data_IF_681603319847
#
_entry.id   IF_681603319847
#
_cell.length_a   1.000
_cell.length_b   1.000
_cell.length_c   1.000
_cell.angle_alpha   90.00
_cell.angle_beta   90.00
_cell.angle_gamma   90.00
#
_symmetry.space_group_name_H-M   'P 1'
#
loop_
_entity.id
_entity.type
_entity.pdbx_description
1 polymer ?
#
# COMPACT_ATOMS: atom_id res chain seq x y z
N UNK A 1 19.30 3.69 -11.39
CA UNK A 1 18.30 3.42 -9.39
C UNK A 1 17.77 2.60 -9.14
N UNK A 2 16.51 2.56 -9.80
CA UNK A 2 15.35 1.63 -9.14
C UNK A 2 14.87 0.76 -10.41
N UNK A 3 14.28 -0.61 -9.68
CA UNK A 3 14.16 -1.44 -11.11
C UNK A 3 13.16 -2.21 -10.42
N UNK A 4 12.05 -2.30 -11.34
CA UNK A 4 10.33 -2.92 -10.97
C UNK A 4 10.78 -4.19 -11.70
N UNK A 5 9.77 -4.89 -10.43
CA UNK A 5 9.46 -6.60 -10.52
C UNK A 5 8.63 -7.29 -11.16
N UNK A 6 7.74 -6.34 -11.63
CA UNK A 6 6.57 -6.98 -12.76
C UNK A 6 5.47 -7.40 -11.56
N UNK A 7 4.60 -6.74 -10.81
CA UNK A 7 4.03 -7.15 -10.04
C UNK A 7 2.56 -7.54 -10.62
N UNK A 8 2.42 -8.69 -9.66
CA UNK A 8 0.80 -9.24 -10.49
C UNK A 8 -0.41 -8.54 -9.76
N UNK A 9 -1.33 -8.18 -10.97
CA UNK A 9 -2.14 -7.53 -10.20
C UNK A 9 -3.41 -8.32 -10.15
N UNK A 10 -3.90 -8.95 -9.36
CA UNK A 10 -4.92 -10.02 -9.00
C UNK A 10 -6.40 -9.44 -9.79
N UNK A 11 -7.00 -9.97 -10.72
CA UNK A 11 -8.46 -9.88 -10.80
C UNK A 11 -9.54 -9.66 -10.33
N UNK A 12 -9.87 -10.79 -9.38
CA UNK A 12 -10.66 -11.25 -8.85
C UNK A 12 -10.47 -11.14 -7.55
N UNK A 13 -10.88 -10.12 -6.53
CA UNK A 13 -10.36 -9.61 -5.05
C UNK A 13 -11.67 -10.38 -4.58
N UNK A 14 -12.14 -11.48 -4.59
CA UNK A 14 -13.44 -11.93 -3.88
C UNK A 14 -13.14 -13.53 -3.52
N UNK A 15 -13.59 -13.45 -2.16
CA UNK A 15 -13.15 -15.06 -1.29
C UNK A 15 -14.75 -15.44 -1.62
N UNK A 16 -14.89 -16.98 -2.21
CA UNK A 16 -16.32 -17.31 -2.18
C UNK A 16 -15.99 -19.05 -1.60
N UNK A 17 -14.90 -19.28 -0.98
CA UNK A 17 -15.21 -20.70 -0.71
C UNK A 17 -14.94 -20.34 1.09
N UNK A 18 -16.50 -21.38 1.43
CA UNK A 18 -16.15 -20.91 3.22
C UNK A 18 -15.53 -21.70 4.38
N UNK A 19 -15.00 -21.03 5.64
CA UNK A 19 -13.99 -21.71 6.05
C UNK A 19 -15.07 -23.20 6.92
N UNK A 20 -13.55 -24.06 6.84
CA UNK A 20 -14.29 -25.11 7.60
C UNK A 20 -14.61 -25.35 8.95
N UNK A 21 -13.60 -24.58 9.76
CA UNK A 21 -13.70 -24.50 11.24
C UNK A 21 -14.50 -23.23 11.35
N UNK A 22 -15.58 -23.14 11.96
CA UNK A 22 -16.54 -22.20 12.18
C UNK A 22 -16.12 -21.70 13.30
N UNK A 23 -15.35 -22.28 14.57
CA UNK A 23 -15.12 -22.58 15.87
C UNK A 23 -14.41 -20.81 15.84
N UNK A 24 -13.44 -20.83 14.85
CA UNK A 24 -12.51 -19.35 14.60
C UNK A 24 -13.14 -17.82 14.81
N UNK A 25 -14.59 -18.26 14.83
CA UNK A 25 -15.49 -16.67 14.44
C UNK A 25 -16.25 -16.07 15.84
N UNK A 26 -16.01 -17.71 17.19
CA UNK A 26 -16.10 -16.88 18.17
C UNK A 26 -14.74 -17.30 19.36
N UNK A 27 -13.90 -17.95 18.81
CA UNK A 27 -12.71 -17.93 19.66
C UNK A 27 -11.45 -16.58 19.08
N UNK A 28 -11.68 -16.17 18.03
CA UNK A 28 -10.98 -14.40 17.45
C UNK A 28 -11.51 -13.41 18.11
N UNK A 29 -10.98 -12.54 18.57
CA UNK A 29 -11.63 -10.89 18.80
C UNK A 29 -11.62 -10.20 17.08
N UNK A 30 -12.41 -9.76 16.98
CA UNK A 30 -12.03 -8.85 15.53
C UNK A 30 -11.91 -7.20 16.23
N UNK A 31 -10.70 -7.40 17.24
CA UNK A 31 -10.25 -6.09 17.51
C UNK A 31 -9.37 -5.81 16.49
N UNK A 32 -9.37 -4.27 16.33
CA UNK A 32 -8.16 -3.68 15.66
C UNK A 32 -8.45 -4.23 13.60
N UNK A 33 -9.63 -4.51 13.55
CA UNK A 33 -10.28 -4.49 12.27
C UNK A 33 -9.17 -3.50 11.05
N UNK A 34 -8.88 -3.88 10.45
CA UNK A 34 -8.34 -3.05 9.27
C UNK A 34 -8.93 -2.26 8.10
N UNK A 35 -9.85 -1.71 8.31
CA UNK A 35 -10.86 -1.23 7.67
C UNK A 35 -10.37 -0.46 6.08
N UNK A 36 -9.84 0.73 6.11
CA UNK A 36 -8.69 1.28 5.52
C UNK A 36 -7.87 0.78 4.85
N UNK A 37 -7.02 0.04 5.53
CA UNK A 37 -5.67 -0.78 5.18
C UNK A 37 -5.85 -1.80 4.65
N UNK A 38 -4.65 -2.54 4.39
CA UNK A 38 -4.63 -3.88 4.27
C UNK A 38 -4.01 -5.66 5.24
N UNK A 39 -4.10 -5.01 6.62
CA UNK A 39 -4.04 -5.83 7.68
C UNK A 39 -5.17 -7.12 7.72
N UNK A 40 -4.93 -7.97 7.52
CA UNK A 40 -5.92 -9.07 7.69
C UNK A 40 -5.72 -9.60 9.07
N UNK A 41 -7.01 -9.84 9.24
CA UNK A 41 -7.08 -10.61 11.11
C UNK A 41 -7.00 -12.08 10.57
N UNK A 42 -7.04 -13.24 11.74
CA UNK A 42 -6.99 -14.36 11.70
C UNK A 42 -8.39 -15.14 11.40
N UNK A 43 -9.58 -14.76 11.05
CA UNK A 43 -10.46 -14.89 10.02
C UNK A 43 -10.41 -15.11 8.90
N UNK A 44 -10.10 -13.59 8.39
CA UNK A 44 -9.57 -13.01 7.22
C UNK A 44 -8.62 -14.20 6.71
N UNK A 45 -7.35 -14.41 7.09
CA UNK A 45 -6.35 -15.12 6.44
C UNK A 45 -6.97 -16.32 6.27
N UNK A 46 -7.48 -16.86 7.18
CA UNK A 46 -8.50 -18.71 7.41
C UNK A 46 -9.56 -18.51 5.92
N UNK A 47 -9.84 -17.69 5.76
CA UNK A 47 -10.47 -17.48 4.26
C UNK A 47 -9.79 -17.10 2.91
N UNK A 48 -8.74 -16.78 2.96
CA UNK A 48 -7.80 -16.67 2.29
C UNK A 48 -6.95 -17.91 2.12
N UNK A 49 -6.85 -18.75 3.10
CA UNK A 49 -5.94 -19.80 3.17
C UNK A 49 -7.27 -21.23 2.39
N UNK A 50 -8.12 -21.15 2.57
CA UNK A 50 -9.57 -21.97 2.14
C UNK A 50 -9.25 -21.94 0.48
N UNK A 51 -9.70 -20.38 -0.40
CA UNK A 51 -9.14 -20.08 -1.13
C UNK A 51 -8.74 -19.71 -2.04
N UNK A 52 -7.59 -20.59 -1.18
CA UNK A 52 -6.07 -21.11 -1.82
C UNK A 52 -5.16 -19.15 -2.69
N UNK A 53 -5.67 -18.74 -2.06
CA UNK A 53 -4.86 -17.19 -2.42
C UNK A 53 -3.56 -17.15 -1.98
N UNK A 54 -2.91 -17.55 -2.80
CA UNK A 54 -1.28 -17.88 -2.60
C UNK A 54 -0.56 -16.22 -2.33
N UNK A 55 -0.59 -15.69 -1.70
CA UNK A 55 0.12 -14.85 -1.47
C UNK A 55 0.34 -14.15 0.21
N UNK A 56 0.87 -14.66 1.11
CA UNK A 56 1.57 -14.27 2.39
C UNK A 56 2.83 -13.58 2.45
N UNK A 57 3.93 -12.62 2.51
CA UNK A 57 4.69 -12.46 2.55
C UNK A 57 5.66 -12.82 1.47
N UNK A 58 6.20 -11.55 0.92
CA UNK A 58 7.50 -12.04 0.01
C UNK A 58 8.73 -11.96 1.21
N UNK A 59 9.82 -12.87 0.40
CA UNK A 59 10.82 -13.31 0.78
C UNK A 59 11.84 -11.78 1.26
N UNK A 60 11.64 -11.11 2.13
CA UNK A 60 12.18 -10.12 2.44
C UNK A 60 13.61 -10.10 2.36
N UNK A 61 14.50 -10.18 1.65
CA UNK A 61 16.14 -10.03 1.46
C UNK A 61 16.22 -9.16 2.47
N UNK A 62 15.42 -7.94 2.87
CA UNK A 62 15.79 -6.90 3.66
C UNK A 62 15.16 -6.88 5.20
N UNK A 63 15.88 -7.20 6.32
CA UNK A 63 15.88 -7.17 7.30
C UNK A 63 14.29 -7.40 8.23
N UNK A 64 14.51 -8.70 9.57
CA UNK A 64 13.93 -8.41 10.37
C UNK A 64 12.65 -7.25 10.94
N UNK A 65 11.33 -8.28 9.97
CA UNK A 65 10.20 -8.73 10.51
C UNK A 65 10.13 -9.98 10.41
N UNK A 66 9.33 -9.94 11.66
CA UNK A 66 9.34 -11.49 11.87
C UNK A 66 8.12 -12.35 11.39
N UNK A 67 8.25 -13.42 11.17
CA UNK A 67 7.41 -14.38 9.90
C UNK A 67 6.14 -13.93 10.15
N UNK A 68 5.27 -13.77 11.32
CA UNK A 68 4.04 -13.18 11.62
C UNK A 68 3.83 -12.04 11.54
N UNK A 69 4.41 -11.17 11.21
CA UNK A 69 4.40 -9.78 11.45
C UNK A 69 3.99 -8.77 10.36
N UNK A 70 3.22 -9.19 9.38
CA UNK A 70 2.53 -8.44 7.89
C UNK A 70 1.89 -9.79 7.72
N UNK A 71 0.25 -9.96 8.41
CA UNK A 71 -0.86 -10.07 7.58
C UNK A 71 -1.40 -9.59 6.68
N UNK A 72 -0.69 -9.78 5.34
CA UNK A 72 -0.86 -8.76 3.92
C UNK A 72 -1.40 -9.31 3.30
N UNK A 73 -1.98 -9.51 1.85
CA UNK A 73 -1.49 -9.30 0.44
C UNK A 73 -0.57 -8.75 0.16
N UNK A 74 0.95 -8.97 -0.46
CA UNK A 74 1.59 -7.54 -0.74
C UNK A 74 2.51 -8.42 -1.56
N UNK A 75 3.01 -7.68 -2.88
CA UNK A 75 4.58 -8.14 -3.48
C UNK A 75 4.98 -6.70 -3.42
N UNK A 76 6.41 -7.00 -3.79
CA UNK A 76 7.33 -5.73 -3.49
C UNK A 76 7.41 -5.30 -5.00
N UNK A 77 7.31 -3.97 -5.24
CA UNK A 77 7.56 -3.43 -6.24
C UNK A 77 8.86 -2.70 -7.16
N UNK A 78 9.46 -2.14 -6.09
CA UNK A 78 10.81 -1.72 -7.25
C UNK A 78 11.81 -2.43 -6.15
N UNK A 79 13.08 -2.67 -6.81
CA UNK A 79 14.34 -2.80 -6.01
C UNK A 79 15.17 -1.85 -6.38
N UNK A 80 15.87 -0.95 -5.23
CA UNK A 80 17.43 -0.23 -5.74
C UNK A 80 18.53 -1.40 -6.18
N UNK A 81 18.96 -1.22 -7.63
CA UNK A 81 20.01 -1.69 -8.07
C UNK A 81 21.27 -1.67 -8.48
N UNK A 82 21.02 0.39 -8.19
CA UNK A 82 22.02 1.01 -8.18
C UNK A 82 22.76 1.65 -6.20
N UNK A 83 23.32 1.00 -5.71
CA UNK A 83 23.83 1.71 -4.23
C UNK A 83 24.29 3.30 -4.67
N UNK A 84 23.51 3.74 -3.52
CA UNK A 84 23.78 5.67 -3.47
C UNK A 84 24.03 5.70 -1.88
N UNK A 85 25.03 6.18 -1.49
CA UNK A 85 25.76 6.57 0.08
C UNK A 85 24.17 7.58 0.43
N UNK A 86 23.48 7.72 -0.28
CA UNK A 86 22.08 8.69 0.73
C UNK A 86 20.44 8.38 -0.33
N UNK A 87 20.54 7.56 -0.79
CA UNK A 87 19.16 7.29 -1.56
C UNK A 87 18.95 5.93 -1.17
N UNK A 88 17.79 5.44 -0.46
CA UNK A 88 17.50 4.60 0.27
C UNK A 88 15.60 4.20 0.30
N UNK A 89 15.20 3.18 -0.60
CA UNK A 89 13.84 2.94 -0.82
C UNK A 89 13.51 2.44 0.82
N UNK A 90 12.90 2.95 1.26
CA UNK A 90 12.20 2.64 2.26
C UNK A 90 10.86 1.53 2.78
N UNK A 91 10.26 1.40 1.79
CA UNK A 91 9.14 0.59 1.10
C UNK A 91 8.64 0.57 -0.63
N UNK A 92 8.30 -0.60 -0.94
CA UNK A 92 7.94 -0.43 -2.31
C UNK A 92 7.01 -1.12 -2.43
N UNK A 93 5.77 -1.51 -3.09
CA UNK A 93 4.50 -2.39 -2.42
C UNK A 93 3.54 -2.18 -3.37
N UNK A 94 2.52 -3.42 -3.69
CA UNK A 94 1.60 -3.58 -4.57
C UNK A 94 0.75 -4.37 -3.73
N UNK A 95 -0.43 -3.71 -3.25
CA UNK A 95 -1.17 -4.31 -1.88
C UNK A 95 -2.98 -4.59 -2.69
N UNK A 96 -3.21 -5.91 -2.59
CA UNK A 96 -4.34 -6.74 -2.93
C UNK A 96 -5.23 -6.18 -1.38
N UNK A 97 -6.55 -5.75 -1.35
CA UNK A 97 -7.35 -6.42 -0.32
C UNK A 97 -8.88 -6.89 -0.94
N UNK A 98 -9.02 -8.04 -0.70
CA UNK A 98 -9.71 -9.22 -1.02
C UNK A 98 -11.21 -8.83 -0.15
N UNK A 99 -12.88 -9.01 -0.55
CA UNK A 99 -13.82 -8.72 -0.42
C UNK A 99 -14.14 -10.47 -0.25
N UNK A 100 -15.71 -10.55 0.27
CA UNK A 100 -16.36 -11.85 0.15
C UNK A 100 -17.40 -11.86 -0.81
N UNK A 101 -17.87 -12.88 -1.37
CA UNK A 101 -18.99 -13.35 -2.41
C UNK A 101 -19.10 -14.92 -1.99
N UNK A 102 -20.55 -15.09 -2.14
CA UNK A 102 -20.70 -16.53 -2.66
C UNK A 102 -21.21 -17.05 -1.30
N UNK A 103 -20.26 -18.43 -0.94
CA UNK A 103 -20.75 -19.23 0.07
C UNK A 103 -20.23 -18.71 1.58
N UNK A 104 -19.02 -18.07 0.97
CA UNK A 104 -18.34 -17.06 2.04
C UNK A 104 -18.58 -16.05 2.64
N UNK A 105 -19.20 -15.25 1.76
CA UNK A 105 -19.66 -14.15 2.52
C UNK A 105 -21.54 -14.34 3.08
N UNK A 106 -22.08 -15.48 2.68
CA UNK A 106 -23.42 -16.42 3.34
C UNK A 106 -22.61 -16.44 4.75
N UNK A 107 -21.61 -17.32 4.57
CA UNK A 107 -21.41 -17.97 5.86
C UNK A 107 -21.25 -16.48 7.12
N UNK A 108 -20.01 -15.72 6.46
CA UNK A 108 -19.99 -14.86 7.46
C UNK A 108 -21.58 -13.90 7.84
N UNK A 109 -22.28 -14.08 7.26
CA UNK A 109 -23.57 -13.36 7.48
C UNK A 109 -24.40 -14.24 8.67
N UNK A 110 -24.49 -15.31 8.49
CA UNK A 110 -24.97 -16.39 9.20
C UNK A 110 -24.46 -16.07 10.62
N UNK A 111 -22.97 -16.11 10.89
CA UNK A 111 -22.40 -15.81 12.08
C UNK A 111 -22.61 -14.41 12.80
N UNK A 112 -22.76 -13.61 11.91
CA UNK A 112 -23.30 -12.20 11.98
C UNK A 112 -24.16 -11.55 13.28
N UNK A 113 -24.97 -12.89 12.80
CA UNK A 113 -26.25 -12.26 13.69
C UNK A 113 -25.89 -12.50 15.18
N UNK A 114 -25.28 -13.29 15.74
CA UNK A 114 -24.14 -13.66 16.55
C UNK A 114 -23.15 -13.39 17.22
N UNK A 115 -22.45 -12.95 16.19
CA UNK A 115 -21.03 -12.07 16.81
C UNK A 115 -21.24 -10.99 15.51
N UNK A 116 -21.24 -9.63 15.89
CA UNK A 116 -21.85 -8.45 15.14
C UNK A 116 -20.90 -7.65 14.69
N UNK A 117 -19.81 -7.82 15.09
CA UNK A 117 -18.66 -7.42 14.92
C UNK A 117 -17.99 -7.89 13.14
N UNK A 118 -18.38 -9.24 12.95
CA UNK A 118 -18.10 -9.77 11.44
C UNK A 118 -19.24 -8.84 10.45
N UNK A 119 -19.73 -8.11 10.43
CA UNK A 119 -20.55 -7.26 9.84
C UNK A 119 -19.59 -6.11 9.30
N UNK A 120 -18.45 -6.37 9.84
CA UNK A 120 -17.46 -5.43 9.13
C UNK A 120 -16.76 -5.88 8.29
N UNK A 121 -16.46 -7.20 8.17
CA UNK A 121 -16.14 -8.04 7.20
C UNK A 121 -16.72 -8.32 6.25
N UNK A 122 -18.00 -8.64 6.22
CA UNK A 122 -19.33 -8.97 5.22
C UNK A 122 -19.63 -7.55 4.37
N UNK A 123 -18.90 -5.97 4.98
CA UNK A 123 -18.97 -5.08 4.36
C UNK A 123 -17.91 -4.94 3.56
N UNK A 124 -16.73 -5.40 3.57
CA UNK A 124 -15.56 -5.00 3.08
C UNK A 124 -15.51 -4.83 1.47
N UNK A 125 -15.11 -4.02 1.11
CA UNK A 125 -15.31 -3.65 -0.63
C UNK A 125 -13.52 -3.84 -0.76
N UNK A 126 -13.38 -4.66 -2.15
CA UNK A 126 -12.13 -5.03 -2.22
C UNK A 126 -11.73 -3.57 -2.87
N UNK A 127 -9.95 -4.11 -2.86
CA UNK A 127 -9.42 -2.27 -3.52
C UNK A 127 -8.09 -3.30 -3.57
N UNK A 128 -7.12 -2.39 -4.38
CA UNK A 128 -6.07 -2.42 -4.97
C UNK A 128 -4.75 -1.03 -4.12
N UNK A 129 -3.65 -1.57 -3.30
CA UNK A 129 -3.40 -0.61 -2.87
C UNK A 129 -1.67 -0.16 -3.71
N UNK A 130 -1.13 0.84 -3.91
CA UNK A 130 0.17 1.43 -4.33
C UNK A 130 0.61 1.65 -3.05
N UNK A 131 2.03 1.65 -2.66
CA UNK A 131 2.77 2.32 -1.56
C UNK A 131 4.04 2.18 -2.07
N UNK A 132 5.12 3.68 -2.48
CA UNK A 132 6.27 3.79 -2.83
C UNK A 132 7.14 4.48 -2.41
N UNK A 133 8.13 4.82 -1.01
CA UNK A 133 8.45 5.34 -1.07
C UNK A 133 10.31 5.73 -0.77
N UNK A 134 11.14 6.55 -0.65
CA UNK A 134 12.64 6.81 -0.85
C UNK A 134 12.71 7.64 0.01
N UNK A 135 13.79 7.66 0.91
CA UNK A 135 14.51 8.27 1.72
C UNK A 135 16.01 9.31 1.00
N UNK A 136 16.44 10.76 1.31
CA UNK A 136 17.63 11.35 1.41
C UNK A 136 17.99 10.99 2.47
N UNK A 137 19.05 10.52 2.89
CA UNK A 137 19.87 10.04 4.28
C UNK A 137 20.94 10.65 4.37
N UNK A 138 21.31 11.53 5.07
CA UNK A 138 22.67 12.48 5.59
C UNK A 138 22.60 12.24 6.90
N UNK A 139 23.81 12.57 7.61
CA UNK A 139 24.22 12.48 8.71
C UNK A 139 23.43 12.85 9.93
N UNK A 140 22.51 14.06 9.90
CA UNK A 140 21.08 13.88 10.83
C UNK A 140 20.01 14.32 10.27
N UNK A 141 19.86 13.81 9.35
CA UNK A 141 18.35 14.41 8.48
C UNK A 141 18.45 13.05 7.59
N UNK A 142 16.76 12.22 7.62
CA UNK A 142 16.35 11.77 6.83
C UNK A 142 15.42 12.65 6.02
N UNK A 143 15.14 12.78 4.85
CA UNK A 143 14.14 13.43 3.92
C UNK A 143 13.41 12.07 2.85
N UNK A 144 12.08 12.25 3.13
CA UNK A 144 11.38 11.72 2.33
C UNK A 144 11.58 12.65 0.77
N UNK A 145 11.89 11.88 -0.13
CA UNK A 145 12.09 11.96 -1.65
C UNK A 145 10.75 12.32 -2.33
N UNK A 146 10.32 11.50 -2.08
CA UNK A 146 8.50 10.83 -2.91
C UNK A 146 8.29 10.00 -2.22
N UNK A 147 7.10 10.28 -1.87
CA UNK A 147 5.78 9.48 -1.44
C UNK A 147 4.98 8.85 -2.50
N UNK A 148 4.51 7.91 -2.61
CA UNK A 148 3.44 7.20 -3.45
C UNK A 148 2.44 6.05 -3.11
N UNK A 149 1.00 6.28 -3.12
CA UNK A 149 0.54 5.80 -2.01
C UNK A 149 -1.01 5.89 -2.64
N UNK A 150 -1.81 5.13 -2.85
CA UNK A 150 -2.79 4.95 -3.79
C UNK A 150 -3.81 3.71 -3.56
N UNK A 151 -5.19 4.25 -3.51
CA UNK A 151 -6.03 3.26 -3.16
C UNK A 151 -6.78 2.90 -4.63
N UNK A 152 -7.34 2.21 -5.59
CA UNK A 152 -7.68 1.90 -6.38
C UNK A 152 -8.86 0.07 -6.14
N UNK A 153 -9.89 0.81 -6.75
CA UNK A 153 -11.08 -0.23 -7.11
C UNK A 153 -11.29 -0.82 -8.08
N UNK A 154 -10.80 -0.32 -9.19
CA UNK A 154 -10.99 -0.73 -10.67
C UNK A 154 -9.40 -1.12 -11.29
N UNK A 155 -9.75 -2.34 -11.36
CA UNK A 155 -8.46 -3.31 -12.08
C UNK A 155 -7.70 -2.64 -12.95
N UNK A 156 -8.54 -2.37 -14.37
CA UNK A 156 -8.20 -1.64 -15.44
C UNK A 156 -7.13 -0.64 -14.91
N UNK A 157 -7.66 0.45 -14.28
CA UNK A 157 -7.26 1.37 -14.14
C UNK A 157 -5.84 1.59 -12.49
N UNK A 158 -5.75 0.28 -12.00
CA UNK A 158 -4.81 -0.12 -11.22
C UNK A 158 -3.88 -0.13 -12.40
N UNK A 159 -3.89 -1.41 -13.22
CA UNK A 159 -2.57 -1.65 -14.49
C UNK A 159 -2.03 -0.59 -15.28
N UNK A 160 -2.98 0.27 -15.66
CA UNK A 160 -2.61 1.29 -16.17
C UNK A 160 -2.14 2.80 -15.08
N UNK A 161 -2.46 2.60 -13.72
CA UNK A 161 -1.25 3.48 -13.54
C UNK A 161 0.09 2.60 -12.79
N UNK A 162 -0.10 1.07 -12.19
CA UNK A 162 1.36 1.05 -12.07
C UNK A 162 2.24 1.17 -13.58
N UNK A 163 1.69 0.48 -14.64
CA UNK A 163 2.28 1.38 -15.69
C UNK A 163 3.05 2.29 -15.34
N UNK A 164 2.17 3.61 -15.92
CA UNK A 164 2.45 5.13 -15.69
C UNK A 164 3.74 5.40 -14.70
N UNK A 165 3.19 4.68 -13.25
CA UNK A 165 4.41 5.20 -12.41
C UNK A 165 5.61 3.87 -12.39
N UNK A 166 5.57 3.27 -13.00
CA UNK A 166 6.67 2.43 -13.64
C UNK A 166 7.54 3.01 -14.11
N UNK A 167 7.21 3.60 -15.40
CA UNK A 167 7.91 4.62 -16.59
C UNK A 167 8.18 5.47 -15.87
N UNK A 168 7.52 6.60 -15.22
CA UNK A 168 7.90 7.53 -13.87
C UNK A 168 8.97 7.37 -13.37
N UNK A 169 9.12 6.40 -12.39
CA UNK A 169 9.82 6.11 -11.81
C UNK A 169 10.71 5.67 -12.23
N UNK A 170 11.35 4.46 -13.11
CA UNK A 170 12.57 4.28 -14.18
C UNK A 170 12.79 5.26 -14.63
N UNK A 171 12.09 6.11 -15.24
CA UNK A 171 12.73 7.28 -16.30
C UNK A 171 13.34 7.94 -15.88
N UNK A 172 13.66 8.42 -14.22
CA UNK A 172 14.12 9.61 -13.76
C UNK A 172 15.21 10.00 -13.11
N UNK A 173 16.12 10.52 -13.64
CA UNK A 173 17.28 10.94 -12.45
C UNK A 173 17.35 11.19 -10.94
N UNK A 174 16.82 10.19 -10.05
CA UNK A 174 16.59 10.55 -8.85
C UNK A 174 17.57 11.13 -8.04
N UNK A 175 18.91 11.20 -8.47
CA UNK A 175 20.07 11.57 -7.87
C UNK A 175 19.85 12.97 -7.66
N UNK A 176 19.89 13.88 -9.14
CA UNK A 176 20.03 15.11 -9.10
C UNK A 176 18.58 15.57 -8.76
N UNK A 177 17.59 14.87 -8.32
CA UNK A 177 15.75 15.33 -8.19
C UNK A 177 16.33 15.52 -6.79
N UNK A 178 16.35 14.44 -6.25
CA UNK A 178 16.76 14.67 -4.81
C UNK A 178 17.68 15.75 -4.52
N UNK A 179 18.67 16.10 -4.60
CA UNK A 179 19.47 16.82 -4.06
C UNK A 179 18.90 18.37 -4.66
N UNK A 180 18.33 18.53 -5.59
CA UNK A 180 17.02 19.82 -5.96
C UNK A 180 16.35 19.88 -4.46
N UNK A 181 15.73 18.62 -4.58
CA UNK A 181 14.34 18.86 -3.55
C UNK A 181 15.23 19.38 -1.95
N UNK A 182 16.48 18.69 -1.67
CA UNK A 182 17.22 19.11 -0.56
C UNK A 182 17.67 20.45 -0.48
N UNK A 183 17.88 20.94 -1.86
CA UNK A 183 18.84 22.62 -1.83
C UNK A 183 17.42 23.71 -1.50
N UNK A 184 16.16 23.08 -1.95
CA UNK A 184 14.96 23.63 -1.39
C UNK A 184 14.15 23.50 -0.21
N UNK A 185 14.75 23.34 0.52
CA UNK A 185 14.17 22.81 2.14
C UNK A 185 13.76 23.49 2.67
N UNK A 186 14.25 24.97 2.38
CA UNK A 186 13.53 26.08 2.87
C UNK A 186 12.09 26.45 2.01
N UNK A 187 11.50 25.84 1.24
CA UNK A 187 10.69 26.77 0.27
C UNK A 187 9.57 25.91 1.14
N UNK A 188 9.66 24.88 1.58
CA UNK A 188 8.32 23.27 1.80
C UNK A 188 8.99 22.75 3.23
N UNK A 189 9.69 23.18 3.94
CA UNK A 189 9.95 22.58 5.18
C UNK A 189 8.81 23.36 6.50
N UNK A 190 8.50 24.85 6.27
CA UNK A 190 7.66 25.16 6.92
C UNK A 190 6.21 24.64 6.21
N UNK A 191 5.90 24.77 5.21
CA UNK A 191 4.21 24.24 4.44
C UNK A 191 4.16 22.61 5.61
N UNK A 192 2.35 22.77 5.48
CA UNK A 192 2.34 21.23 6.03
C UNK A 192 2.38 19.63 5.45
N UNK A 193 2.30 18.69 6.08
CA UNK A 193 2.35 17.69 5.01
C UNK A 193 2.15 17.83 3.65
N UNK A 194 0.87 17.55 3.73
CA UNK A 194 -0.16 17.86 2.30
C UNK A 194 0.44 18.58 1.49
N UNK A 195 0.94 20.36 1.51
CA UNK A 195 1.38 21.47 0.87
C UNK A 195 3.09 20.65 0.64
N UNK A 196 3.86 20.07 1.45
CA UNK A 196 4.67 19.72 0.88
C UNK A 196 5.15 18.40 0.14
N UNK A 197 3.92 17.63 0.42
CA UNK A 197 3.65 16.61 -1.10
C UNK A 197 3.53 17.12 -2.09
N UNK A 198 2.34 18.13 -2.07
CA UNK A 198 1.85 18.98 -3.33
C UNK A 198 3.39 19.82 -4.18
N UNK A 199 4.41 20.36 -3.08
CA UNK A 199 5.54 21.21 -3.62
C UNK A 199 6.34 20.13 -4.31
N UNK A 200 6.14 18.83 -3.65
CA UNK A 200 7.36 17.55 -4.00
C UNK A 200 6.94 17.34 -5.68
N UNK A 201 5.74 16.74 -5.38
CA UNK A 201 4.89 16.29 -6.17
C UNK A 201 5.28 17.30 -7.78
N UNK A 202 4.95 18.55 -7.86
CA UNK A 202 5.24 19.66 -8.72
C UNK A 202 6.64 19.35 -9.14
N UNK A 203 7.48 19.53 -8.52
CA UNK A 203 9.21 19.48 -8.84
C UNK A 203 9.48 18.30 -9.23
N UNK A 204 8.93 16.93 -8.99
CA UNK A 204 9.59 15.58 -9.45
C UNK A 204 8.61 15.44 -10.87
N UNK A 205 7.52 16.05 -10.90
CA UNK A 205 6.96 15.86 -12.27
C UNK A 205 5.75 15.03 -12.09
N UNK A 206 5.84 14.33 -10.98
CA UNK A 206 4.49 13.34 -10.26
C UNK A 206 3.49 13.57 -10.53
N UNK A 207 2.43 15.23 -10.99
CA UNK A 207 1.43 15.71 -10.78
C UNK A 207 0.98 16.41 -12.17
N UNK A 208 2.29 16.12 -13.20
CA UNK A 208 2.29 15.50 -14.34
C UNK A 208 1.43 14.61 -15.26
N UNK A 209 1.78 13.54 -14.34
CA UNK A 209 0.84 12.23 -15.30
C UNK A 209 -0.82 12.55 -15.39
N UNK A 210 -1.00 11.92 -16.38
CA UNK A 210 -2.19 11.44 -16.86
C UNK A 210 -3.23 10.97 -15.59
N UNK A 211 -2.91 10.58 -14.78
CA UNK A 211 -3.69 9.69 -13.38
C UNK A 211 -5.13 10.40 -13.53
N UNK A 212 -5.96 9.41 -13.37
CA UNK A 212 -7.26 10.24 -13.22
C UNK A 212 -7.51 10.75 -11.33
N UNK A 213 -6.51 10.49 -10.80
CA UNK A 213 -7.16 10.86 -9.20
C UNK A 213 -6.52 12.14 -9.22
N UNK A 214 -5.71 12.76 -9.97
CA UNK A 214 -5.61 14.20 -9.54
C UNK A 214 -6.57 15.40 -9.74
N UNK A 215 -7.40 14.83 -9.87
CA UNK A 215 -8.59 15.78 -10.17
C UNK A 215 -10.17 15.56 -10.16
N UNK A 216 -10.42 14.67 -8.64
CA UNK A 216 -11.42 14.26 -8.11
C UNK A 216 -11.78 14.01 -7.26
N UNK A 217 -12.78 13.84 -6.03
CA UNK A 217 -13.04 13.77 -4.51
C UNK A 217 -11.86 13.29 -3.57
N UNK A 218 -11.91 13.68 -2.12
CA UNK A 218 -10.94 13.85 -1.70
C UNK A 218 -10.40 12.72 -0.74
N UNK A 219 -10.31 11.20 -1.03
CA UNK A 219 -10.19 9.78 -0.96
C UNK A 219 -9.25 9.81 -1.92
N UNK A 220 -8.83 9.82 -3.01
CA UNK A 220 -8.60 9.91 -4.37
C UNK A 220 -7.59 11.22 -4.88
N UNK A 221 -7.36 12.59 -4.37
CA UNK A 221 -6.58 13.59 -4.08
C UNK A 221 -5.53 12.97 -3.42
N UNK A 222 -4.31 13.10 -4.12
CA UNK A 222 -3.18 12.39 -3.80
C UNK A 222 -2.60 13.14 -1.91
N UNK A 223 -3.49 12.65 -1.14
CA UNK A 223 -2.79 12.52 0.46
C UNK A 223 -2.07 11.37 0.38
N UNK A 224 -0.90 11.98 0.01
CA UNK A 224 0.15 11.44 0.72
C UNK A 224 0.49 11.41 2.42
N UNK A 225 0.08 10.32 2.71
CA UNK A 225 0.58 10.36 4.20
C UNK A 225 1.72 10.45 4.56
N UNK A 226 2.64 11.52 4.49
CA UNK A 226 3.60 11.69 5.47
C UNK A 226 3.09 11.82 6.84
N UNK A 227 3.34 10.59 7.26
CA UNK A 227 2.99 10.33 8.87
C UNK A 227 3.82 10.83 9.23
N UNK A 228 3.53 11.80 10.83
CA UNK A 228 4.58 12.53 11.46
C UNK A 228 5.30 11.16 12.26
N UNK A 229 6.40 11.50 12.20
CA UNK A 229 7.63 11.34 13.13
C UNK A 229 8.62 12.55 13.45
N UNK A 230 8.14 13.33 14.00
CA UNK A 230 9.17 14.45 14.83
C UNK A 230 9.49 13.03 15.72
N UNK A 231 10.97 12.53 15.54
CA UNK A 231 11.41 12.32 16.48
C UNK A 231 13.00 13.91 17.04
N UNK A 232 11.80 14.63 18.05
CA UNK A 232 12.94 15.28 18.91
C UNK A 232 13.96 14.47 19.80
#
# INVERSE_FOLDING_TARGET
MFKSNDPIIIKDLFLKHPIKNESIFYENDLDFFDREGYQLNTIEKTFHEENKVDFHSENRMARRVSDDALNVVLQHWFNQVEEHPQIFIDHSHILHRFGFEGEAKEQIREHAEKHPKLWKMYHIKPKYGIDFCFDWIEDEHATEVIHIEMDIRDNKLMKETVEQLTDFIEGKDWVDLSKYIISKKDEWLQLDDYAQAVWKAKHTGLDQLDLPWFTGHYLNKPYYFAYLKVID
#
